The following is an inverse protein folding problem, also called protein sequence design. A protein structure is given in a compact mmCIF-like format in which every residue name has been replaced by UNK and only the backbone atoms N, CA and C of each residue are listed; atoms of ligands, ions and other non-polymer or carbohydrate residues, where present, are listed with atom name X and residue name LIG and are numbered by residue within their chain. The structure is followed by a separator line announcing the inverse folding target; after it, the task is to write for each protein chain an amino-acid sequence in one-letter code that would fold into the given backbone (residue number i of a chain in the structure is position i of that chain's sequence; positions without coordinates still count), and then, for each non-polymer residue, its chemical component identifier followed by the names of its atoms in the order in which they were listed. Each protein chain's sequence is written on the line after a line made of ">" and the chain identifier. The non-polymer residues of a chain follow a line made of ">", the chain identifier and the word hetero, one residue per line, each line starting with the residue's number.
data_IF_514389735595
#
_entry.id   IF_514389735595
#
_cell.length_a   1.000
_cell.length_b   1.000
_cell.length_c   1.000
_cell.angle_alpha   90.00
_cell.angle_beta   90.00
_cell.angle_gamma   90.00
#
_symmetry.space_group_name_H-M   'P 1'
#
loop_
_entity.id
_entity.type
_entity.pdbx_description
1 polymer ?
#
# COMPACT_ATOMS: atom_id res chain seq x y z
N UNK A 1 0.94 15.01 -11.78
CA UNK A 1 2.47 15.55 -12.40
C UNK A 1 2.99 16.96 -11.99
N UNK A 2 2.43 17.52 -10.70
CA UNK A 2 3.00 18.84 -9.92
C UNK A 2 4.24 18.99 -9.87
N UNK A 3 4.95 17.94 -9.17
CA UNK A 3 6.82 18.23 -9.29
C UNK A 3 7.31 18.39 -10.77
N UNK A 4 6.93 17.54 -11.62
CA UNK A 4 7.94 18.20 -12.85
C UNK A 4 7.14 19.49 -13.19
N UNK A 5 5.93 19.68 -13.04
CA UNK A 5 6.08 21.04 -13.58
C UNK A 5 6.33 22.02 -13.01
N UNK A 6 6.70 22.05 -11.68
CA UNK A 6 7.41 23.29 -10.91
C UNK A 6 8.48 23.57 -11.20
N UNK A 7 9.46 22.19 -11.36
CA UNK A 7 10.55 22.37 -12.11
C UNK A 7 11.05 23.02 -13.16
N UNK A 8 10.09 22.81 -14.42
CA UNK A 8 10.08 23.00 -15.79
C UNK A 8 9.41 24.34 -15.72
N UNK A 9 8.65 25.08 -14.98
CA UNK A 9 7.85 26.71 -14.41
C UNK A 9 6.33 26.33 -15.86
N UNK A 10 6.07 25.01 -15.65
CA UNK A 10 4.99 25.02 -16.03
C UNK A 10 3.33 25.50 -15.42
N UNK A 11 1.94 25.28 -15.95
CA UNK A 11 0.75 25.19 -15.33
C UNK A 11 0.55 23.82 -14.94
N UNK A 12 -0.70 23.80 -13.90
CA UNK A 12 -0.92 22.58 -13.87
C UNK A 12 -2.10 22.52 -15.19
N UNK A 13 -1.62 21.02 -15.77
CA UNK A 13 -2.32 20.65 -17.04
C UNK A 13 -3.67 20.12 -16.68
N UNK A 14 -4.10 20.14 -15.90
CA UNK A 14 -5.51 19.43 -15.02
C UNK A 14 -6.08 20.20 -13.76
N UNK A 15 -6.98 19.64 -13.15
CA UNK A 15 -7.70 19.85 -12.02
C UNK A 15 -6.60 18.86 -10.54
N UNK A 16 -6.30 17.69 -10.84
CA UNK A 16 -5.87 16.68 -10.29
C UNK A 16 -4.66 17.03 -10.22
N UNK A 17 -3.72 17.35 -11.19
CA UNK A 17 -2.41 18.00 -10.77
C UNK A 17 -2.12 19.51 -10.06
N UNK A 18 -3.16 19.86 -10.44
CA UNK A 18 -3.14 21.23 -9.09
C UNK A 18 -3.03 20.95 -7.90
N UNK A 19 -4.06 19.86 -7.82
CA UNK A 19 -4.43 19.46 -6.24
C UNK A 19 -3.19 18.46 -5.56
N UNK A 20 -2.33 17.87 -6.65
CA UNK A 20 -1.45 17.15 -6.45
C UNK A 20 -0.32 17.45 -5.40
N UNK A 21 -0.14 17.33 -4.42
CA UNK A 21 0.89 16.85 -3.17
C UNK A 21 2.69 17.12 -3.94
N UNK A 22 3.60 17.94 -4.51
CA UNK A 22 4.70 18.42 -5.20
C UNK A 22 5.66 17.83 -3.84
N UNK A 23 6.58 16.97 -4.31
CA UNK A 23 7.30 16.24 -3.64
C UNK A 23 8.73 17.42 -3.80
N UNK A 24 8.54 18.79 -3.01
CA UNK A 24 9.67 19.35 -2.81
C UNK A 24 11.01 19.21 -1.84
N UNK A 25 10.15 18.39 -1.13
CA UNK A 25 11.27 17.97 -0.28
C UNK A 25 12.31 16.93 -0.76
N UNK A 26 12.30 16.24 -1.53
CA UNK A 26 12.86 15.18 -2.42
C UNK A 26 14.13 16.00 -2.57
N UNK A 27 13.71 17.26 -3.42
CA UNK A 27 14.63 17.91 -4.47
C UNK A 27 15.68 19.39 -3.35
N UNK A 28 16.43 19.34 -3.37
CA UNK A 28 17.76 20.78 -2.72
C UNK A 28 18.47 21.04 -4.07
N UNK A 29 18.49 22.14 -3.88
CA UNK A 29 19.90 22.92 -4.51
C UNK A 29 21.23 22.79 -4.36
N UNK A 30 21.16 22.38 -2.88
CA UNK A 30 22.51 22.18 -2.34
C UNK A 30 23.08 20.03 -2.22
N UNK A 31 24.01 19.95 -3.52
CA UNK A 31 24.04 18.38 -3.46
C UNK A 31 24.28 18.07 -2.64
N UNK A 32 24.44 16.90 -1.88
CA UNK A 32 25.17 16.10 -0.91
C UNK A 32 25.65 14.87 -1.77
N UNK A 33 27.10 14.74 -1.77
CA UNK A 33 28.18 13.89 -2.31
C UNK A 33 28.65 12.68 -1.41
N UNK A 34 27.91 12.77 -0.11
CA UNK A 34 28.36 11.97 0.93
C UNK A 34 28.20 10.11 -0.03
N UNK A 35 28.95 9.41 0.43
CA UNK A 35 29.08 8.28 -0.38
C UNK A 35 27.11 7.77 0.54
N UNK A 36 26.53 7.25 -0.16
CA UNK A 36 25.40 6.00 -0.36
C UNK A 36 25.60 4.70 0.71
N UNK A 37 25.21 4.80 2.05
CA UNK A 37 25.59 3.45 2.47
C UNK A 37 24.04 2.89 2.32
N UNK A 38 23.91 1.58 1.56
CA UNK A 38 22.91 1.14 1.66
C UNK A 38 22.81 0.33 2.64
N UNK A 39 21.10 0.61 3.17
CA UNK A 39 20.30 -0.16 3.74
C UNK A 39 20.12 -1.58 3.71
N UNK A 40 20.89 -2.28 4.12
CA UNK A 40 20.62 -3.88 4.22
C UNK A 40 19.31 -4.60 4.81
N UNK A 41 18.64 -4.60 4.57
CA UNK A 41 17.42 -5.53 5.21
C UNK A 41 17.75 -6.68 5.83
N UNK A 42 17.28 -6.51 7.07
CA UNK A 42 17.60 -7.37 8.68
C UNK A 42 17.52 -9.03 8.34
N UNK A 43 16.25 -8.92 7.29
CA UNK A 43 15.90 -10.29 6.60
C UNK A 43 16.26 -10.74 5.47
N UNK A 44 16.33 -12.20 5.41
CA UNK A 44 16.57 -12.53 3.91
C UNK A 44 16.10 -12.50 2.85
N UNK A 45 15.74 -11.74 1.98
CA UNK A 45 15.10 -11.61 0.81
C UNK A 45 14.64 -12.92 -0.07
N UNK A 46 14.84 -14.04 0.11
CA UNK A 46 14.43 -15.48 -0.27
C UNK A 46 13.86 -16.04 0.48
N UNK A 47 13.76 -15.59 2.04
CA UNK A 47 13.43 -16.21 3.16
C UNK A 47 11.46 -16.17 3.25
N UNK A 48 11.26 -17.70 2.93
CA UNK A 48 9.87 -18.20 2.83
C UNK A 48 8.78 -17.53 4.17
N UNK A 49 7.74 -17.74 3.77
CA UNK A 49 6.38 -17.96 4.97
C UNK A 49 6.65 -19.06 5.65
N UNK A 50 7.04 -19.25 6.87
CA UNK A 50 7.26 -20.36 7.70
C UNK A 50 5.86 -21.31 7.59
N UNK A 51 5.96 -22.56 7.42
CA UNK A 51 4.61 -23.43 7.05
C UNK A 51 3.89 -23.18 8.55
N UNK A 52 4.31 -23.17 9.84
CA UNK A 52 3.88 -22.98 10.86
C UNK A 52 3.02 -21.80 11.33
N UNK A 53 3.37 -20.63 10.78
CA UNK A 53 2.52 -19.25 10.63
C UNK A 53 1.18 -19.65 10.75
N UNK A 54 0.21 -18.68 11.36
CA UNK A 54 -1.15 -18.63 11.66
C UNK A 54 -1.69 -18.53 9.79
N UNK A 55 -2.56 -19.71 10.24
CA UNK A 55 -3.63 -19.98 9.25
C UNK A 55 -2.37 -19.95 7.65
N UNK A 56 -1.73 -20.88 8.13
CA UNK A 56 -0.46 -21.18 7.16
C UNK A 56 -1.13 -22.44 6.11
N UNK A 57 -1.70 -23.18 6.91
CA UNK A 57 -2.28 -24.69 5.91
C UNK A 57 -3.74 -24.55 5.44
N UNK A 58 -4.34 -23.14 5.43
CA UNK A 58 -5.54 -22.60 4.67
C UNK A 58 -5.00 -21.87 3.75
N UNK A 59 -4.27 -20.50 4.05
CA UNK A 59 -3.68 -19.89 2.54
C UNK A 59 -2.92 -20.68 1.49
N UNK A 60 -1.96 -21.93 2.16
CA UNK A 60 -1.56 -22.63 0.84
C UNK A 60 -2.34 -23.11 0.42
N UNK A 61 -3.65 -23.21 0.56
CA UNK A 61 -4.38 -23.69 -0.26
C UNK A 61 -5.24 -22.96 -1.28
N UNK A 62 -5.13 -22.07 -1.59
CA UNK A 62 -5.53 -20.92 -1.82
C UNK A 62 -5.52 -20.61 -3.49
N UNK A 63 -6.04 -20.14 -4.34
CA UNK A 63 -5.69 -19.88 -6.09
C UNK A 63 -5.00 -18.30 -6.25
N UNK A 64 -4.26 -18.24 -6.38
CA UNK A 64 -2.91 -17.52 -6.42
C UNK A 64 -2.80 -17.45 -8.21
N UNK A 65 -3.29 -18.42 -8.72
CA UNK A 65 -2.63 -18.05 -10.09
C UNK A 65 -3.23 -16.54 -10.77
N UNK A 66 -4.53 -15.93 -10.63
CA UNK A 66 -4.99 -15.00 -11.22
C UNK A 66 -5.33 -14.39 -10.24
N UNK A 67 -5.18 -12.67 -10.47
CA UNK A 67 -5.73 -11.45 -9.60
C UNK A 67 -7.05 -11.75 -9.15
N UNK A 68 -7.45 -11.25 -7.58
CA UNK A 68 -9.21 -11.57 -7.00
C UNK A 68 -9.56 -12.78 -7.02
N UNK A 69 -9.19 -14.32 -7.51
CA UNK A 69 -9.41 -15.56 -7.23
C UNK A 69 -9.35 -16.16 -5.63
N UNK A 70 -8.15 -15.62 -4.76
CA UNK A 70 -8.24 -15.94 -3.63
C UNK A 70 -9.27 -15.07 -2.53
N UNK A 71 -10.21 -16.24 -1.70
CA UNK A 71 -11.21 -15.31 -0.71
C UNK A 71 -10.84 -14.51 0.37
N UNK A 72 -11.18 -13.24 -0.09
CA UNK A 72 -10.73 -12.07 0.02
C UNK A 72 -10.67 -11.89 1.82
N UNK A 73 -11.59 -12.66 2.44
CA UNK A 73 -12.08 -12.34 3.64
C UNK A 73 -11.10 -13.35 4.36
N UNK A 74 -11.02 -14.67 3.92
CA UNK A 74 -9.95 -15.18 4.48
C UNK A 74 -8.47 -15.27 4.21
N UNK A 75 -8.18 -14.30 3.41
CA UNK A 75 -7.04 -13.97 2.70
C UNK A 75 -6.77 -12.80 3.97
N UNK A 76 -7.75 -11.34 4.16
CA UNK A 76 -7.37 -10.80 5.06
C UNK A 76 -6.85 -11.19 6.25
N UNK A 77 -7.89 -11.94 7.05
CA UNK A 77 -7.89 -13.06 7.87
C UNK A 77 -6.12 -13.39 8.45
N UNK A 78 -5.90 -13.66 7.43
CA UNK A 78 -4.28 -14.50 7.80
C UNK A 78 -3.15 -13.68 7.35
N UNK A 79 -3.73 -12.66 6.52
CA UNK A 79 -2.74 -11.57 6.30
C UNK A 79 -2.75 -10.72 8.27
N UNK A 80 -3.92 -10.49 8.53
CA UNK A 80 -4.39 -10.23 9.93
C UNK A 80 -3.22 -10.60 11.46
N UNK A 81 -3.40 -12.17 11.16
CA UNK A 81 -2.89 -12.76 12.12
C UNK A 81 -1.25 -12.77 12.07
N UNK A 82 -0.87 -12.77 10.81
CA UNK A 82 0.46 -13.00 10.77
C UNK A 82 1.02 -11.47 10.92
N UNK A 83 0.96 -10.46 10.87
CA UNK A 83 0.91 -9.24 11.46
C UNK A 83 0.96 -9.11 12.82
N UNK A 84 -0.54 -9.44 13.54
CA UNK A 84 -0.92 -8.59 14.40
C UNK A 84 -0.65 -10.19 15.74
N UNK A 85 -0.35 -11.57 15.22
CA UNK A 85 -0.46 -12.49 16.01
C UNK A 85 -1.27 -13.35 15.99
N UNK A 86 -1.48 -14.75 16.51
CA UNK A 86 -2.00 -15.53 15.47
C UNK A 86 -3.32 -15.29 16.79
N UNK A 87 -3.37 -15.05 17.68
CA UNK A 87 -4.46 -14.71 18.67
C UNK A 87 -5.89 -13.33 18.74
N UNK A 88 -4.77 -12.32 17.52
CA UNK A 88 -5.40 -11.22 16.92
C UNK A 88 -7.02 -11.84 16.25
N UNK A 89 -7.92 -10.77 16.95
CA UNK A 89 -9.53 -10.85 16.23
C UNK A 89 -9.17 -9.64 14.93
N UNK A 90 -9.11 -10.02 13.78
CA UNK A 90 -9.55 -9.05 12.50
C UNK A 90 -10.79 -8.20 12.81
N UNK A 91 -10.47 -6.38 12.74
CA UNK A 91 -11.55 -5.57 12.52
C UNK A 91 -12.98 -6.05 11.68
N UNK A 92 -14.27 -5.68 11.75
CA UNK A 92 -14.76 -5.96 10.92
C UNK A 92 -14.75 -5.08 9.15
N UNK A 93 -15.00 -5.34 8.17
CA UNK A 93 -14.96 -4.50 7.30
C UNK A 93 -16.11 -3.18 7.28
N UNK A 94 -15.28 -1.62 6.92
CA UNK A 94 -16.25 -0.99 6.88
C UNK A 94 -16.12 -0.65 5.76
N UNK A 95 -17.50 -0.32 5.50
CA UNK A 95 -18.26 -0.04 3.83
C UNK A 95 -18.90 1.32 4.24
N UNK A 96 -18.28 2.71 3.69
CA UNK A 96 -18.75 3.95 4.01
C UNK A 96 -19.47 4.23 2.75
N UNK A 97 -21.03 3.72 2.74
CA UNK A 97 -22.01 3.89 1.56
C UNK A 97 -22.55 5.17 1.87
N UNK A 98 -21.86 6.22 1.47
CA UNK A 98 -22.39 8.02 0.99
C UNK A 98 -23.21 7.79 0.07
N UNK A 99 -24.77 7.60 0.48
CA UNK A 99 -25.83 7.76 0.01
C UNK A 99 -25.88 9.29 0.02
N UNK A 100 -26.03 9.81 -1.20
CA UNK A 100 -26.52 11.63 -1.26
C UNK A 100 -27.78 11.43 -1.77
N UNK A 101 -28.53 11.53 -1.12
CA UNK A 101 -30.41 11.75 -0.84
C UNK A 101 -30.45 12.85 -2.34
N UNK A 102 -30.50 12.06 -3.08
CA UNK A 102 -31.04 13.27 -4.27
C UNK A 102 -32.58 13.95 -3.53
N UNK A 103 -33.06 14.68 -3.49
CA UNK A 103 -33.83 15.87 -3.04
C UNK A 103 -34.53 15.91 -4.79
N UNK A 104 -35.75 14.99 -5.15
CA UNK A 104 -36.47 15.25 -5.49
C UNK A 104 -37.97 15.83 -5.22
N UNK A 105 -37.12 17.46 -6.14
CA UNK A 105 -38.12 18.75 -6.29
C UNK A 105 -39.39 19.13 -5.25
#
# INVERSE_FOLDING_TARGET
>A
LRTMEMILGLRPLTQFDAAATPMLNSFSPNPDFSPFEAVKPKQALDEPNPDNGPMAKKSSKMDFSVEDQAPWQALNRAIWKSVRGGDSSMPAPEHDLRIEEEEES
#
